data_IF_239687343010
#
_entry.id   IF_239687343010
#
_cell.length_a   1.000
_cell.length_b   1.000
_cell.length_c   1.000
_cell.angle_alpha   90.00
_cell.angle_beta   90.00
_cell.angle_gamma   90.00
#
_symmetry.space_group_name_H-M   'P 1'
#
loop_
_entity.id
_entity.type
_entity.pdbx_description
1 polymer ?
#
# COMPACT_ATOMS: atom_id res chain seq x y z
N UNK A 1 -6.02 -4.99 -10.31
CA UNK A 1 -6.23 -3.90 -10.66
C UNK A 1 -7.16 -2.84 -9.13
N UNK A 2 -6.98 -1.74 -9.31
CA UNK A 2 -7.85 -0.82 -8.66
C UNK A 2 -9.39 -1.28 -8.95
N UNK A 3 -10.70 -0.81 -8.21
CA UNK A 3 -11.75 -0.78 -8.43
C UNK A 3 -12.33 0.36 -9.63
N UNK A 4 -11.15 1.79 -9.65
CA UNK A 4 -11.22 2.51 -9.70
C UNK A 4 -10.62 2.80 -11.47
N UNK A 5 -10.31 1.70 -12.15
CA UNK A 5 -8.88 1.87 -12.77
C UNK A 5 -9.53 0.47 -13.78
N UNK A 6 -9.49 1.32 -15.49
CA UNK A 6 -10.09 0.70 -16.20
C UNK A 6 -9.04 -0.01 -17.13
N UNK A 7 -8.97 -0.59 -17.90
CA UNK A 7 -7.83 -1.29 -19.22
C UNK A 7 -7.15 -0.23 -19.99
N UNK A 8 -8.14 0.61 -20.38
CA UNK A 8 -7.72 1.70 -21.16
C UNK A 8 -6.73 2.72 -20.28
N UNK A 9 -7.30 2.84 -19.37
CA UNK A 9 -6.36 3.77 -18.14
C UNK A 9 -4.85 3.14 -17.43
N UNK A 10 -4.98 1.67 -17.42
CA UNK A 10 -4.14 0.89 -17.71
C UNK A 10 -2.43 1.42 -18.34
N UNK A 11 -3.48 0.68 -19.57
CA UNK A 11 -2.53 1.23 -20.81
C UNK A 11 -1.60 2.30 -20.68
N UNK A 12 -2.32 3.22 -20.75
CA UNK A 12 -1.90 5.19 -20.03
C UNK A 12 -0.71 5.27 -19.74
N UNK A 13 -0.70 4.42 -18.56
CA UNK A 13 0.09 4.07 -17.76
C UNK A 13 1.54 4.34 -18.15
N UNK A 14 1.44 2.91 -19.21
CA UNK A 14 2.78 2.19 -19.85
C UNK A 14 2.72 2.75 -20.73
N UNK A 15 2.39 3.93 -21.47
CA UNK A 15 2.94 4.45 -22.74
C UNK A 15 3.76 6.02 -22.35
N UNK A 16 5.36 6.17 -23.00
CA UNK A 16 5.65 7.67 -23.57
C UNK A 16 5.00 8.43 -23.53
N UNK A 17 3.75 8.43 -24.32
CA UNK A 17 3.17 9.31 -24.66
C UNK A 17 2.03 10.24 -23.87
N UNK A 18 1.67 9.65 -22.68
CA UNK A 18 0.67 9.62 -22.12
C UNK A 18 1.36 9.91 -20.64
N UNK A 19 2.25 8.96 -20.18
CA UNK A 19 3.42 9.37 -19.21
C UNK A 19 4.56 9.33 -19.37
N UNK A 20 5.12 10.52 -19.23
CA UNK A 20 6.52 10.59 -19.16
C UNK A 20 7.85 9.69 -17.92
N UNK A 21 7.21 8.99 -17.12
CA UNK A 21 7.64 8.90 -16.40
C UNK A 21 7.85 7.06 -16.90
N UNK A 22 7.60 6.97 -18.09
CA UNK A 22 8.23 5.46 -18.55
C UNK A 22 9.15 6.32 -19.20
N UNK A 23 10.02 7.51 -20.06
CA UNK A 23 11.02 7.39 -20.14
C UNK A 23 12.21 7.28 -19.05
N UNK A 24 12.12 8.15 -18.06
CA UNK A 24 13.10 7.63 -16.22
C UNK A 24 13.06 6.39 -16.13
N UNK A 25 11.65 5.32 -16.24
CA UNK A 25 11.69 4.48 -15.52
C UNK A 25 12.38 3.17 -16.47
N UNK A 26 13.05 3.22 -17.79
CA UNK A 26 14.24 2.38 -18.05
C UNK A 26 13.38 2.13 -19.62
N UNK A 27 12.15 3.40 -19.73
CA UNK A 27 11.62 3.34 -21.48
C UNK A 27 10.78 1.66 -22.49
N UNK A 28 10.17 1.01 -21.33
CA UNK A 28 9.83 -0.40 -21.53
C UNK A 28 8.21 0.30 -21.34
N UNK A 29 7.43 0.25 -22.61
CA UNK A 29 6.24 0.19 -23.11
C UNK A 29 5.69 -1.38 -22.38
N UNK A 30 4.11 -1.18 -21.79
CA UNK A 30 3.62 -1.99 -22.16
C UNK A 30 1.93 -1.58 -22.78
N UNK A 31 1.83 -2.91 -23.16
CA UNK A 31 0.32 -3.20 -24.25
C UNK A 31 -1.04 -4.05 -22.97
N UNK A 32 -2.18 -3.62 -23.30
CA UNK A 32 -2.65 -4.65 -22.74
C UNK A 32 -3.64 -5.80 -23.51
N UNK A 33 -3.51 -6.99 -23.15
CA UNK A 33 -3.49 -7.80 -24.44
C UNK A 33 -5.18 -8.10 -23.75
N UNK A 34 -5.58 -8.39 -25.08
CA UNK A 34 -7.46 -8.58 -24.59
C UNK A 34 -7.42 -9.81 -25.89
N UNK A 35 -7.88 -10.91 -25.36
CA UNK A 35 -8.65 -12.10 -26.47
C UNK A 35 -9.75 -12.67 -25.58
N UNK A 36 -10.77 -12.71 -26.84
CA UNK A 36 -12.02 -13.55 -26.51
C UNK A 36 -12.24 -14.98 -25.85
N UNK A 37 -12.70 -14.84 -24.43
CA UNK A 37 -12.68 -15.76 -23.83
C UNK A 37 -11.60 -15.96 -22.64
N UNK A 38 -10.49 -15.03 -22.88
CA UNK A 38 -9.20 -15.27 -22.20
C UNK A 38 -9.16 -13.72 -20.69
N UNK A 39 -8.63 -14.19 -19.79
CA UNK A 39 -8.03 -13.17 -18.52
C UNK A 39 -6.66 -12.27 -19.68
N UNK A 40 -7.38 -10.79 -19.48
CA UNK A 40 -6.43 -9.99 -19.78
C UNK A 40 -5.01 -9.83 -19.10
N UNK A 41 -4.19 -9.28 -19.76
CA UNK A 41 -2.65 -9.37 -19.43
C UNK A 41 -1.89 -8.05 -20.08
N UNK A 42 -1.04 -8.20 -19.36
CA UNK A 42 0.17 -6.44 -19.67
C UNK A 42 0.88 -7.51 -20.36
N UNK A 43 1.57 -7.26 -22.01
CA UNK A 43 2.76 -6.98 -22.29
C UNK A 43 3.57 -6.13 -22.68
N UNK A 44 4.90 -6.24 -21.88
CA UNK A 44 6.04 -5.03 -22.01
C UNK A 44 6.76 -5.47 -23.62
N UNK A 45 6.90 -4.48 -23.83
CA UNK A 45 8.05 -4.39 -25.02
C UNK A 45 9.32 -5.68 -25.04
N UNK A 46 9.74 -5.95 -23.77
CA UNK A 46 10.64 -6.97 -23.20
C UNK A 46 10.14 -8.48 -23.65
N UNK A 47 8.66 -7.99 -24.08
CA UNK A 47 8.28 -10.17 -24.11
C UNK A 47 7.56 -10.52 -22.39
N UNK A 48 7.87 -9.20 -21.76
CA UNK A 48 7.49 -9.95 -20.35
C UNK A 48 5.54 -9.94 -20.18
N UNK A 49 5.00 -11.16 -19.58
CA UNK A 49 3.87 -11.03 -19.51
C UNK A 49 3.55 -10.94 -18.02
N UNK A 50 2.32 -9.98 -17.61
CA UNK A 50 1.72 -9.96 -16.15
C UNK A 50 0.84 -9.82 -16.19
N UNK A 51 -0.01 -11.01 -15.92
CA UNK A 51 -1.63 -11.38 -15.81
C UNK A 51 -2.34 -10.27 -14.38
N UNK A 52 -3.43 -9.64 -15.25
CA UNK A 52 -4.09 -8.77 -14.38
C UNK A 52 -4.94 -9.71 -13.13
N UNK A 53 -5.24 -9.61 -12.13
CA UNK A 53 -6.07 -9.63 -11.69
C UNK A 53 -7.44 -8.49 -11.47
N UNK A 54 -8.68 -8.48 -12.28
CA UNK A 54 -9.84 -7.67 -12.10
C UNK A 54 -11.02 -8.02 -11.25
N UNK A 55 -10.76 -9.11 -10.46
CA UNK A 55 -11.83 -9.63 -8.86
C UNK A 55 -11.45 -8.67 -7.97
N UNK A 56 -12.55 -8.54 -7.45
CA UNK A 56 -12.35 -7.81 -5.86
C UNK A 56 -13.72 -8.07 -5.24
N UNK A 57 -12.42 -8.57 -3.93
CA UNK A 57 -11.87 -8.58 -3.40
C UNK A 57 -10.92 -9.70 -4.27
N UNK A 58 -9.69 -9.49 -4.24
CA UNK A 58 -8.94 -10.15 -4.78
C UNK A 58 -8.00 -11.40 -3.69
N UNK A 59 -8.74 -11.79 -3.01
CA UNK A 59 -8.53 -12.67 -1.77
C UNK A 59 -7.25 -14.08 -2.37
N UNK A 60 -8.34 -14.70 -3.27
CA UNK A 60 -8.21 -15.97 -4.08
C UNK A 60 -6.63 -15.63 -4.66
N UNK A 61 -6.84 -14.74 -5.48
CA UNK A 61 -5.15 -14.56 -5.76
C UNK A 61 -3.86 -14.36 -4.94
N UNK A 62 -4.47 -12.99 -3.90
CA UNK A 62 -3.33 -13.01 -3.43
C UNK A 62 -2.83 -13.96 -2.07
N UNK A 63 -4.04 -15.34 -1.96
CA UNK A 63 -3.42 -16.62 -1.27
C UNK A 63 -2.36 -17.21 -1.82
N UNK A 64 -2.31 -16.98 -3.21
CA UNK A 64 -1.41 -17.42 -4.02
C UNK A 64 0.20 -17.18 -4.26
N UNK A 65 0.15 -15.59 -3.48
CA UNK A 65 1.53 -15.12 -3.74
C UNK A 65 2.56 -15.39 -2.36
N UNK A 66 4.23 -15.81 -2.90
CA UNK A 66 5.07 -15.76 -2.76
C UNK A 66 5.01 -14.56 -1.34
N UNK A 67 5.07 -13.98 -2.48
CA UNK A 67 6.10 -12.48 -2.00
C UNK A 67 5.08 -11.22 -2.84
N UNK A 68 5.12 -9.65 -2.19
CA UNK A 68 4.72 -8.86 -2.90
C UNK A 68 5.45 -7.79 -3.05
N UNK A 69 5.34 -6.83 -4.12
CA UNK A 69 5.87 -5.57 -4.34
C UNK A 69 4.72 -4.49 -4.57
N UNK A 70 4.67 -3.66 -3.47
CA UNK A 70 3.07 -2.49 -3.07
C UNK A 70 3.96 -1.40 -2.63
N UNK A 71 2.64 -0.62 -2.80
CA UNK A 71 2.94 1.01 -2.21
C UNK A 71 2.14 0.89 -0.91
N UNK A 72 2.49 2.22 -0.06
CA UNK A 72 1.66 2.43 1.04
C UNK A 72 0.23 2.46 1.26
N UNK A 73 -0.69 1.48 2.48
CA UNK A 73 -2.11 1.79 2.24
C UNK A 73 -2.15 0.54 2.96
N UNK A 74 -4.13 0.31 2.58
CA UNK A 74 -4.48 -0.58 3.11
C UNK A 74 -4.24 -1.76 2.46
N UNK A 75 -3.78 -1.88 1.07
CA UNK A 75 -2.92 -3.24 0.70
C UNK A 75 -1.62 -3.87 1.78
N UNK A 76 -1.04 -3.30 2.14
CA UNK A 76 0.29 -3.58 3.40
C UNK A 76 -0.70 -4.30 4.80
N UNK A 77 -1.71 -3.70 5.04
CA UNK A 77 -2.33 -4.05 6.08
C UNK A 77 -2.94 -6.04 5.97
N UNK A 78 -3.61 -5.97 4.41
CA UNK A 78 -4.29 -7.02 4.39
C UNK A 78 -2.92 -8.11 3.71
N UNK A 79 -2.03 -7.57 2.86
CA UNK A 79 -1.00 -8.58 2.95
C UNK A 79 -0.30 -9.01 4.16
N UNK A 80 -0.10 -7.91 4.98
CA UNK A 80 0.32 -8.64 6.29
C UNK A 80 -0.79 -9.22 7.17
N UNK A 81 -1.87 -9.23 7.41
CA UNK A 81 -2.88 -10.11 7.73
C UNK A 81 -2.65 -11.70 7.27
N UNK A 82 -2.81 -11.36 6.02
CA UNK A 82 -2.24 -13.16 5.10
C UNK A 82 -0.73 -13.39 5.33
N UNK A 83 -0.09 -12.97 6.12
CA UNK A 83 1.53 -13.39 6.21
C UNK A 83 2.04 -12.98 5.21
N UNK A 84 2.11 -12.57 3.96
CA UNK A 84 2.61 -12.62 2.97
C UNK A 84 4.00 -11.71 2.86
N UNK A 85 4.85 -11.33 2.86
CA UNK A 85 6.40 -10.88 2.88
C UNK A 85 6.15 -9.92 1.21
N UNK A 86 6.49 -8.77 1.76
CA UNK A 86 6.56 -7.93 0.85
C UNK A 86 7.40 -6.33 1.12
N UNK A 87 7.69 -5.79 -0.03
CA UNK A 87 8.47 -4.80 -0.43
C UNK A 87 7.65 -3.59 -0.57
N UNK A 88 7.77 -2.63 -0.03
CA UNK A 88 7.01 -1.46 0.02
C UNK A 88 8.00 -0.15 -0.72
N UNK A 89 7.32 -0.02 -2.08
CA UNK A 89 8.01 1.19 -2.98
C UNK A 89 7.20 2.86 -2.58
N UNK A 90 8.43 3.95 -1.96
CA UNK A 90 7.84 5.17 -1.69
C UNK A 90 8.79 5.93 -2.54
N UNK A 91 8.18 5.83 -3.59
CA UNK A 91 9.05 6.68 -4.47
C UNK A 91 8.25 8.11 -4.32
N UNK A 92 9.33 8.70 -3.59
CA UNK A 92 9.84 10.41 -3.41
C UNK A 92 10.34 11.42 -4.16
N UNK A 93 10.66 11.56 -5.15
CA UNK A 93 10.77 11.91 -6.23
C UNK A 93 10.27 12.42 -6.82
N UNK A 94 8.96 12.59 -6.46
CA UNK A 94 7.58 13.29 -6.63
C UNK A 94 7.19 14.03 -5.74
N UNK A 95 7.22 15.11 -4.77
CA UNK A 95 6.52 15.50 -3.65
C UNK A 95 5.56 15.78 -3.62
N UNK A 96 4.78 15.32 -4.39
CA UNK A 96 3.12 15.53 -4.60
C UNK A 96 2.56 14.06 -4.10
N UNK A 97 3.46 12.84 -3.91
CA UNK A 97 3.02 11.68 -3.51
C UNK A 97 2.91 11.64 -1.51
N UNK A 98 3.93 12.48 -1.26
CA UNK A 98 3.43 12.60 0.23
C UNK A 98 1.92 13.66 0.86
N UNK A 99 1.75 14.43 -0.12
CA UNK A 99 0.00 14.70 0.07
C UNK A 99 -1.15 14.22 0.46
N UNK A 100 -0.50 12.92 -0.44
CA UNK A 100 -1.77 12.26 -0.01
C UNK A 100 -1.72 11.00 1.20
N UNK A 101 -0.29 11.10 2.36
CA UNK A 101 -0.10 10.44 3.51
C UNK A 101 -1.20 11.02 4.38
N UNK A 102 -2.37 10.48 4.65
CA UNK A 102 -3.63 10.64 6.03
C UNK A 102 -2.59 10.90 7.62
N UNK A 103 -2.69 11.89 7.87
CA UNK A 103 -2.40 12.35 9.29
C UNK A 103 -1.66 13.72 9.15
N UNK A 104 -0.81 14.25 10.46
CA UNK A 104 -0.11 15.25 10.35
C UNK A 104 0.74 15.80 9.08
N UNK A 105 1.35 14.98 8.61
CA UNK A 105 2.39 15.18 7.53
C UNK A 105 1.69 15.90 6.39
N UNK A 106 0.73 15.36 6.17
CA UNK A 106 -0.35 15.68 4.61
C UNK A 106 -1.24 17.44 4.89
N UNK A 107 -1.29 17.63 7.02
CA UNK A 107 -1.71 18.73 7.05
C UNK A 107 -0.80 19.50 6.98
N UNK A 108 0.54 19.70 7.28
CA UNK A 108 1.73 20.58 7.24
C UNK A 108 2.06 20.91 5.82
N UNK A 109 2.12 20.09 4.65
CA UNK A 109 2.02 20.68 3.59
C UNK A 109 1.52 21.11 2.69
N UNK A 110 0.01 21.54 3.78
CA UNK A 110 -1.04 22.60 2.97
C UNK A 110 -1.05 23.52 3.25
N UNK A 111 0.29 23.77 3.93
CA UNK A 111 0.79 25.58 4.66
C UNK A 111 1.09 26.16 3.77
N UNK A 112 0.81 27.70 3.58
CA UNK A 112 0.69 28.32 2.00
C UNK A 112 1.96 29.03 2.09
N UNK A 113 2.83 29.15 3.43
CA UNK A 113 3.56 30.24 3.84
C UNK A 113 4.42 29.47 4.03
N UNK A 114 5.09 28.06 4.44
CA UNK A 114 5.71 27.24 5.01
C UNK A 114 6.70 27.11 3.88
N UNK A 115 7.48 27.44 3.09
CA UNK A 115 7.97 27.59 1.62
C UNK A 115 9.66 26.49 1.90
N UNK A 116 10.19 26.41 0.81
CA UNK A 116 11.14 25.61 0.70
C UNK A 116 11.92 25.30 1.38
N UNK A 117 12.44 25.80 2.79
CA UNK A 117 13.19 25.64 3.79
C UNK A 117 13.01 24.46 5.04
N UNK A 118 11.33 24.97 5.27
CA UNK A 118 10.68 23.65 5.93
C UNK A 118 10.56 22.78 5.58
N UNK A 119 10.71 22.40 4.54
CA UNK A 119 10.66 20.71 3.22
C UNK A 119 11.86 20.11 3.73
N UNK A 120 13.53 21.25 3.66
CA UNK A 120 14.20 20.61 4.42
C UNK A 120 14.28 19.88 5.90
N UNK A 121 13.84 20.77 6.62
CA UNK A 121 13.65 20.49 8.24
C UNK A 121 12.57 19.45 8.45
N UNK A 122 11.76 19.21 7.52
CA UNK A 122 11.03 18.15 7.34
C UNK A 122 11.69 16.99 6.44
N UNK A 123 12.06 17.04 5.76
CA UNK A 123 12.67 15.91 5.67
C UNK A 123 13.78 15.33 5.94
N UNK A 124 14.72 16.18 6.86
CA UNK A 124 15.80 15.92 7.81
C UNK A 124 15.03 15.35 9.25
N UNK A 125 13.61 15.27 9.37
CA UNK A 125 13.06 14.70 10.67
C UNK A 125 12.50 14.17 10.34
N UNK A 126 12.22 13.63 8.93
CA UNK A 126 11.66 12.23 8.51
C UNK A 126 12.91 11.77 8.41
N UNK A 127 13.99 11.71 7.85
CA UNK A 127 15.59 11.16 7.93
C UNK A 127 15.60 10.45 9.29
N UNK A 128 15.42 11.33 10.29
CA UNK A 128 16.32 11.22 11.35
C UNK A 128 15.62 10.22 12.44
N UNK A 129 14.02 10.30 12.27
CA UNK A 129 13.14 9.05 12.87
C UNK A 129 13.24 8.58 11.89
N UNK A 130 13.62 7.21 12.06
CA UNK A 130 13.07 5.62 11.21
C UNK A 130 11.58 5.84 11.00
N UNK A 131 10.89 6.52 10.39
CA UNK A 131 9.31 6.42 10.06
C UNK A 131 8.93 5.58 9.63
N UNK A 132 8.24 4.39 10.27
CA UNK A 132 7.66 3.17 9.43
C UNK A 132 6.25 3.80 8.71
N UNK A 133 5.57 3.57 7.74
CA UNK A 133 5.05 3.88 6.59
C UNK A 133 3.89 2.52 6.62
N UNK A 134 4.30 1.39 6.75
CA UNK A 134 3.56 -0.52 6.33
C UNK A 134 3.10 -0.19 7.42
N UNK A 135 1.70 -0.60 7.34
CA UNK A 135 0.92 -1.12 8.54
C UNK A 135 1.75 -2.05 9.44
N UNK A 136 2.33 -3.18 8.99
CA UNK A 136 2.46 -4.19 9.80
C UNK A 136 3.95 -3.53 10.59
N UNK A 137 4.43 -2.85 9.81
CA UNK A 137 5.94 -2.09 10.98
C UNK A 137 5.42 -0.99 11.97
N UNK A 138 4.77 -0.32 11.51
CA UNK A 138 3.82 0.64 12.56
C UNK A 138 2.87 0.08 13.62
N UNK A 139 2.41 -1.50 13.54
CA UNK A 139 1.84 -2.37 14.41
C UNK A 139 3.13 -2.96 15.11
N UNK A 140 4.31 -3.50 14.70
CA UNK A 140 5.52 -3.82 15.27
C UNK A 140 6.03 -2.59 16.22
N UNK A 141 6.28 -1.64 15.95
CA UNK A 141 6.85 -0.07 16.46
C UNK A 141 8.44 -0.66 15.65
N UNK A 142 8.37 -1.37 15.13
CA UNK A 142 9.66 -2.44 14.18
C UNK A 142 9.96 -2.02 12.58
N UNK A 143 10.69 -2.16 11.91
CA UNK A 143 10.70 -2.65 10.51
C UNK A 143 10.65 -4.33 10.78
N UNK A 144 10.12 -4.74 9.99
CA UNK A 144 9.84 -6.39 9.76
C UNK A 144 9.85 -6.28 8.14
N UNK A 145 9.14 -5.25 7.18
CA UNK A 145 9.24 -5.39 5.54
C UNK A 145 9.91 -4.42 5.57
N UNK A 146 10.68 -4.42 4.75
CA UNK A 146 11.85 -3.05 4.07
C UNK A 146 10.77 -2.23 3.30
N UNK A 147 10.98 -0.62 3.54
CA UNK A 147 10.56 0.35 3.22
C UNK A 147 11.55 1.47 2.13
N UNK A 148 11.34 0.92 1.11
CA UNK A 148 12.25 1.59 0.04
C UNK A 148 11.52 3.05 -0.06
N UNK A 149 12.70 3.80 -0.02
CA UNK A 149 12.14 5.40 -0.06
C UNK A 149 13.46 5.97 -1.22
N UNK A 150 13.07 7.34 -1.85
CA UNK A 150 13.94 8.05 -2.46
C UNK A 150 13.61 7.79 -4.02
N UNK A 151 14.69 8.07 -4.88
CA UNK A 151 14.96 7.82 -6.04
C UNK A 151 14.67 6.65 -6.43
N UNK A 152 13.50 5.81 -6.77
CA UNK A 152 13.61 4.52 -6.94
C UNK A 152 13.77 4.36 -8.21
N UNK A 153 14.66 3.37 -9.23
CA UNK A 153 15.33 3.11 -10.25
C UNK A 153 14.90 1.59 -10.37
N UNK A 154 14.43 1.52 -11.78
CA UNK A 154 14.15 -0.42 -11.87
C UNK A 154 15.25 -1.17 -11.26
N UNK A 155 16.38 -0.94 -11.78
CA UNK A 155 17.72 -1.89 -11.05
C UNK A 155 18.36 -1.38 -10.00
N UNK A 156 17.66 -0.40 -9.11
CA UNK A 156 18.00 -0.22 -7.75
C UNK A 156 16.83 -1.10 -6.73
N UNK A 157 15.52 -0.75 -7.12
CA UNK A 157 14.79 -2.00 -6.89
C UNK A 157 14.97 -3.65 -6.89
N UNK A 158 15.35 -3.67 -8.02
CA UNK A 158 15.70 -5.20 -8.74
C UNK A 158 16.77 -5.88 -7.98
N UNK A 159 18.22 -4.95 -7.49
CA UNK A 159 19.30 -4.90 -6.74
C UNK A 159 18.88 -5.75 -5.30
N UNK A 160 17.85 -4.39 -4.75
CA UNK A 160 17.93 -4.73 -3.55
C UNK A 160 16.79 -6.16 -3.18
N UNK A 161 15.78 -6.45 -4.24
CA UNK A 161 14.92 -7.18 -4.06
C UNK A 161 16.05 -9.09 -4.58
N UNK A 162 16.70 -8.93 -5.30
CA UNK A 162 17.25 -10.40 -5.62
C UNK A 162 17.60 -10.95 -4.12
N UNK A 163 18.38 -10.45 -3.12
CA UNK A 163 18.78 -11.41 -2.03
C UNK A 163 17.72 -11.76 -1.53
N UNK A 164 16.48 -11.56 -1.64
CA UNK A 164 15.47 -11.88 -0.91
C UNK A 164 14.30 -12.92 -1.65
N UNK A 165 14.82 -12.54 -3.22
CA UNK A 165 14.41 -13.89 -4.03
C UNK A 165 14.89 -15.24 -4.15
N UNK A 166 16.47 -14.90 -3.63
CA UNK A 166 17.39 -15.83 -3.57
C UNK A 166 17.32 -16.56 -2.21
N UNK A 167 16.88 -15.76 -1.15
CA UNK A 167 17.30 -16.39 0.17
C UNK A 167 15.69 -17.02 0.77
N UNK A 168 14.91 -17.94 0.63
CA UNK A 168 13.39 -17.81 0.69
C UNK A 168 13.23 -18.03 1.97
N UNK A 169 14.90 -18.53 3.35
CA UNK A 169 14.37 -18.47 4.96
C UNK A 169 14.16 -16.98 5.53
N UNK A 170 14.99 -15.70 4.53
CA UNK A 170 14.32 -14.90 4.91
C UNK A 170 13.02 -14.26 4.74
N UNK A 171 12.69 -15.09 3.82
CA UNK A 171 10.90 -14.58 3.66
C UNK A 171 9.97 -15.13 4.35
N UNK A 172 10.65 -16.60 5.15
CA UNK A 172 9.68 -17.45 6.10
C UNK A 172 10.30 -16.78 7.45
N UNK A 173 11.07 -16.02 7.54
CA UNK A 173 11.04 -15.61 9.28
C UNK A 173 10.45 -14.09 9.22
N UNK A 174 9.80 -13.28 7.90
CA UNK A 174 8.75 -12.32 7.67
C UNK A 174 7.82 -12.25 8.15
N UNK A 175 7.55 -13.79 7.23
CA UNK A 175 6.13 -13.92 7.42
C UNK A 175 6.16 -14.71 8.69
N UNK A 176 6.61 -15.13 9.37
CA UNK A 176 6.68 -15.56 10.64
C UNK A 176 6.25 -14.54 11.87
N UNK A 177 6.98 -13.23 11.28
CA UNK A 177 6.81 -11.58 12.08
C UNK A 177 5.57 -11.09 11.76
N UNK A 178 5.21 -11.18 10.51
CA UNK A 178 4.36 -11.12 10.07
C UNK A 178 2.64 -11.62 11.05
N UNK A 179 2.90 -12.70 10.79
CA UNK A 179 1.76 -13.70 11.76
C UNK A 179 1.69 -13.13 13.56
N UNK A 180 2.52 -13.08 13.70
CA UNK A 180 2.57 -12.57 14.97
C UNK A 180 2.26 -10.93 15.39
N UNK A 181 2.06 -10.15 13.98
CA UNK A 181 1.87 -8.61 14.67
C UNK A 181 0.13 -8.61 13.88
N UNK A 182 -0.65 -9.34 13.15
CA UNK A 182 -1.34 -9.06 12.63
C UNK A 182 -2.45 -8.93 13.78
N UNK A 183 -3.51 -8.19 13.98
CA UNK A 183 -4.62 -8.49 14.86
C UNK A 183 -5.13 -9.68 14.79
N UNK A 184 -5.89 -9.70 16.42
CA UNK A 184 -7.25 -11.21 16.53
C UNK A 184 -8.37 -10.85 15.44
N UNK A 185 -8.61 -12.19 14.87
CA UNK A 185 -10.09 -12.18 14.24
C UNK A 185 -11.32 -11.61 14.99
N UNK A 186 -11.99 -11.32 14.47
CA UNK A 186 -13.41 -10.63 15.28
C UNK A 186 -13.41 -9.29 15.17
N UNK A 187 -13.25 -8.21 14.31
CA UNK A 187 -12.92 -7.25 14.38
C UNK A 187 -14.60 -6.43 14.04
N UNK A 188 -15.11 -7.47 12.93
CA UNK A 188 -16.20 -6.75 12.47
C UNK A 188 -17.70 -7.56 13.44
N UNK A 189 -17.00 -8.40 14.67
CA UNK A 189 -18.15 -8.68 15.77
C UNK A 189 -18.20 -7.69 16.87
N UNK A 190 -16.96 -7.36 16.82
CA UNK A 190 -16.26 -5.98 18.26
C UNK A 190 -17.39 -4.87 17.57
N UNK A 191 -17.28 -4.55 16.15
CA UNK A 191 -18.11 -3.23 15.62
C UNK A 191 -19.56 -3.28 15.71
N UNK A 192 -20.08 -4.54 15.30
CA UNK A 192 -21.37 -4.88 15.49
C UNK A 192 -21.57 -4.64 16.82
N UNK A 193 -21.33 -4.82 17.89
CA UNK A 193 -21.38 -5.57 18.92
C UNK A 193 -21.67 -3.53 20.06
N UNK A 194 -20.56 -3.28 19.66
CA UNK A 194 -20.44 -2.08 19.59
C UNK A 194 -21.61 -0.81 19.09
N UNK A 195 -21.84 -1.52 17.75
CA UNK A 195 -22.86 -0.69 17.27
C UNK A 195 -24.00 -0.69 18.05
N UNK A 196 -24.62 -2.06 18.44
CA UNK A 196 -25.88 -2.41 19.02
C UNK A 196 -25.43 -2.29 20.15
N UNK A 197 -24.66 -1.88 21.24
CA UNK A 197 -24.65 -1.15 22.50
C UNK A 197 -25.00 0.37 22.48
N UNK A 198 -25.01 1.07 21.14
CA UNK A 198 -24.83 2.56 21.07
C UNK A 198 -26.54 2.94 20.54
N UNK A 199 -26.76 1.55 19.98
CA UNK A 199 -28.08 1.83 19.85
C UNK A 199 -29.00 1.63 20.86
N UNK A 200 -29.08 0.65 21.78
CA UNK A 200 -29.55 0.10 23.00
C UNK A 200 -29.48 1.10 23.89
N UNK A 201 -28.44 1.76 23.92
CA UNK A 201 -28.13 3.07 24.98
C UNK A 201 -29.30 4.18 24.71
N UNK A 202 -29.66 4.36 23.42
CA UNK A 202 -30.29 5.54 22.66
C UNK A 202 -31.79 5.50 23.13
N UNK A 203 -32.66 3.64 23.26
CA UNK A 203 -33.07 4.13 23.07
C UNK A 203 -34.23 3.74 24.65
N UNK A 204 -33.63 4.22 25.58
CA UNK A 204 -33.73 3.86 27.09
C UNK A 204 -34.71 5.43 27.51
N UNK A 205 -35.63 5.52 27.48
CA UNK A 205 -36.58 6.75 27.74
C UNK A 205 -35.79 7.56 29.08
N UNK A 206 -36.03 8.62 28.73
CA UNK A 206 -35.34 9.37 29.84
C UNK A 206 -36.16 9.72 30.89
N UNK A 207 -36.14 8.45 31.99
CA UNK A 207 -37.74 8.42 32.86
C UNK A 207 -37.54 9.88 34.03
N UNK A 208 -38.34 10.83 33.72
CA UNK A 208 -38.78 12.36 34.17
C UNK A 208 -39.32 11.84 35.33
N UNK A 209 -38.32 11.63 36.62
CA UNK A 209 -38.62 11.93 38.02
C UNK A 209 -39.37 12.95 37.79
N UNK A 210 -41.35 12.93 38.21
CA UNK A 210 -42.14 14.09 38.18
C UNK A 210 -42.28 13.61 39.92
N UNK A 211 -41.40 13.59 40.75
CA UNK A 211 -41.36 13.95 42.06
C UNK A 211 -42.39 15.40 42.31
N UNK A 212 -43.19 15.15 43.05
CA UNK A 212 -44.15 15.82 43.50
C UNK A 212 -44.16 17.06 43.90
#
# INVERSE_FOLDING_TARGET
MAPTVDLEQLQSYGQVKTNPLVSSMGNIEIEVMEKEGQESYLLAATGLRIDICRQFPALTELKKLTFALTTVGANTAQLGALGIPMVILLPTQHTEALKHLDGLPGLIARIPWVGQQSTRLINYLIAKKKRLFAWPNLWAGREIVPELMGDLTPMGVASQLTPWLDHPEQLTQIRQQLQQVRGQSGAAIAMAELVAEQIAVQQTPVRMSLTK
#
